data_IF_915580003987
#
_entry.id   IF_915580003987
#
_cell.length_a   1.000
_cell.length_b   1.000
_cell.length_c   1.000
_cell.angle_alpha   90.00
_cell.angle_beta   90.00
_cell.angle_gamma   90.00
#
_symmetry.space_group_name_H-M   'P 1'
#
loop_
_entity.id
_entity.type
_entity.pdbx_description
1 polymer ?
2 water ?
#
# COMPACT_ATOMS: atom_id res chain seq x y z
N UNK A 4 9.42 -21.63 18.30
CA UNK A 4 7.99 -21.53 18.73
C UNK A 4 7.63 -20.12 19.19
N UNK A 5 6.71 -19.48 18.48
CA UNK A 5 6.31 -18.13 18.85
C UNK A 5 4.82 -17.94 18.98
N UNK A 6 4.46 -16.89 19.71
CA UNK A 6 3.08 -16.48 19.94
C UNK A 6 2.93 -15.25 19.05
N UNK A 7 1.88 -15.20 18.25
CA UNK A 7 1.66 -14.06 17.37
C UNK A 7 0.36 -13.39 17.77
N UNK A 8 0.39 -12.06 17.89
CA UNK A 8 -0.78 -11.28 18.32
C UNK A 8 -0.62 -9.81 17.93
N UNK A 9 -1.68 -9.04 18.08
CA UNK A 9 -1.61 -7.60 17.77
C UNK A 9 -0.72 -6.98 18.86
N UNK A 10 0.03 -5.96 18.50
CA UNK A 10 0.91 -5.30 19.46
C UNK A 10 0.12 -4.39 20.40
N UNK A 11 0.69 -4.08 21.56
CA UNK A 11 0.06 -3.16 22.50
C UNK A 11 1.13 -2.12 22.85
N UNK A 12 0.77 -1.12 23.66
CA UNK A 12 1.73 -0.09 24.04
C UNK A 12 2.96 -0.66 24.71
N UNK A 13 2.79 -1.78 25.40
CA UNK A 13 3.90 -2.43 26.08
C UNK A 13 4.98 -2.97 25.16
N UNK A 14 4.67 -3.13 23.88
CA UNK A 14 5.64 -3.66 22.91
C UNK A 14 6.35 -2.55 22.15
N UNK A 15 5.83 -1.33 22.25
CA UNK A 15 6.38 -0.21 21.49
C UNK A 15 7.87 0.01 21.62
N UNK A 16 8.39 -0.04 22.84
CA UNK A 16 9.82 0.17 23.05
C UNK A 16 10.65 -0.86 22.27
N UNK A 17 10.26 -2.13 22.35
CA UNK A 17 10.99 -3.17 21.63
C UNK A 17 10.81 -3.05 20.12
N UNK A 18 9.61 -2.67 19.67
CA UNK A 18 9.40 -2.54 18.22
C UNK A 18 10.28 -1.43 17.63
N UNK A 19 10.32 -0.27 18.30
CA UNK A 19 11.15 0.83 17.82
C UNK A 19 12.62 0.43 17.79
N UNK A 20 13.06 -0.29 18.82
CA UNK A 20 14.45 -0.75 18.86
C UNK A 20 14.74 -1.65 17.65
N UNK A 21 13.82 -2.56 17.32
CA UNK A 21 13.99 -3.47 16.19
C UNK A 21 14.07 -2.67 14.90
N UNK A 22 13.22 -1.66 14.76
CA UNK A 22 13.23 -0.82 13.57
C UNK A 22 14.57 -0.09 13.40
N UNK A 23 15.05 0.49 14.49
CA UNK A 23 16.31 1.23 14.47
C UNK A 23 17.53 0.33 14.27
N UNK A 24 17.41 -0.93 14.64
CA UNK A 24 18.49 -1.89 14.52
C UNK A 24 18.62 -2.46 13.11
N UNK A 25 17.59 -2.26 12.29
CA UNK A 25 17.59 -2.76 10.92
C UNK A 25 18.72 -2.13 10.10
N UNK A 26 19.33 -2.92 9.23
CA UNK A 26 20.43 -2.43 8.40
C UNK A 26 20.05 -1.16 7.64
N UNK A 27 18.79 -1.08 7.21
CA UNK A 27 18.31 0.09 6.48
C UNK A 27 17.59 1.09 7.39
N UNK A 28 16.80 0.57 8.32
CA UNK A 28 16.07 1.44 9.22
C UNK A 28 16.99 2.26 10.11
N UNK A 29 18.19 1.72 10.33
CA UNK A 29 19.19 2.38 11.16
C UNK A 29 19.43 3.81 10.68
N UNK A 30 19.25 4.02 9.38
CA UNK A 30 19.46 5.32 8.77
C UNK A 30 18.22 6.20 8.78
N UNK A 31 17.06 5.62 9.05
CA UNK A 31 15.81 6.38 9.03
C UNK A 31 15.09 6.50 10.37
N UNK A 32 15.38 5.59 11.29
CA UNK A 32 14.70 5.60 12.59
C UNK A 32 15.46 6.36 13.67
N UNK A 33 14.81 6.55 14.81
CA UNK A 33 15.42 7.24 15.93
C UNK A 33 15.04 6.54 17.23
N UNK A 34 15.89 5.61 17.65
CA UNK A 34 15.63 4.90 18.89
C UNK A 34 16.30 5.63 20.04
N UNK A 35 15.54 5.91 21.09
CA UNK A 35 16.07 6.55 22.28
C UNK A 35 15.05 6.43 23.40
N UNK A 36 15.49 6.70 24.62
CA UNK A 36 14.64 6.64 25.80
C UNK A 36 14.69 8.00 26.47
N UNK A 37 13.54 8.66 26.63
CA UNK A 37 12.21 8.22 26.22
C UNK A 37 12.05 8.12 24.70
N UNK A 38 11.07 7.34 24.26
CA UNK A 38 10.80 7.17 22.84
C UNK A 38 10.28 8.47 22.22
N UNK A 39 10.68 8.76 20.96
CA UNK A 39 10.22 9.98 20.29
C UNK A 39 8.69 9.94 20.18
N UNK A 40 8.04 11.06 20.48
CA UNK A 40 6.59 11.10 20.43
C UNK A 40 6.00 10.78 19.05
N UNK A 41 6.78 10.99 18.01
CA UNK A 41 6.31 10.70 16.65
C UNK A 41 5.88 9.23 16.53
N UNK A 42 6.60 8.33 17.18
CA UNK A 42 6.26 6.91 17.15
C UNK A 42 4.97 6.68 17.93
N UNK A 43 4.81 7.44 19.01
CA UNK A 43 3.61 7.31 19.85
C UNK A 43 2.37 7.78 19.10
N UNK A 44 2.46 8.93 18.44
CA UNK A 44 1.33 9.45 17.68
C UNK A 44 0.92 8.47 16.58
N UNK A 45 1.90 7.86 15.94
CA UNK A 45 1.62 6.90 14.88
C UNK A 45 0.96 5.66 15.46
N UNK A 46 1.48 5.18 16.59
CA UNK A 46 0.92 4.00 17.24
C UNK A 46 -0.56 4.20 17.56
N UNK A 47 -0.88 5.37 18.11
CA UNK A 47 -2.26 5.69 18.47
C UNK A 47 -3.19 5.70 17.26
N UNK A 48 -2.71 6.28 16.16
CA UNK A 48 -3.52 6.35 14.94
C UNK A 48 -3.78 4.94 14.40
N UNK A 49 -2.74 4.11 14.42
CA UNK A 49 -2.85 2.74 13.94
C UNK A 49 -3.83 1.96 14.84
N UNK A 50 -3.69 2.13 16.14
CA UNK A 50 -4.55 1.45 17.10
C UNK A 50 -6.04 1.73 16.91
N UNK A 51 -6.39 2.99 16.69
CA UNK A 51 -7.79 3.35 16.52
C UNK A 51 -8.42 2.88 15.20
N UNK A 52 -7.59 2.57 14.21
CA UNK A 52 -8.09 2.10 12.92
C UNK A 52 -8.06 0.58 12.93
N UNK A 53 -9.24 -0.05 12.96
CA UNK A 53 -9.32 -1.51 12.98
C UNK A 53 -8.75 -2.22 11.74
N UNK A 54 -8.61 -1.49 10.64
CA UNK A 54 -8.09 -2.05 9.39
C UNK A 54 -6.62 -1.77 9.18
N UNK A 55 -5.95 -1.29 10.24
CA UNK A 55 -4.52 -1.00 10.19
C UNK A 55 -3.98 -1.63 11.47
N UNK A 56 -3.11 -2.63 11.34
CA UNK A 56 -2.61 -3.32 12.52
C UNK A 56 -1.11 -3.55 12.60
N UNK A 57 -0.62 -3.57 13.83
CA UNK A 57 0.78 -3.87 14.10
C UNK A 57 0.72 -5.24 14.73
N UNK A 58 1.47 -6.17 14.13
CA UNK A 58 1.50 -7.56 14.59
C UNK A 58 2.90 -7.92 15.07
N UNK A 59 2.98 -8.61 16.21
CA UNK A 59 4.27 -9.02 16.74
C UNK A 59 4.35 -10.52 17.00
N UNK A 60 5.55 -11.07 16.85
CA UNK A 60 5.85 -12.48 17.10
C UNK A 60 6.56 -12.41 18.45
N UNK A 61 6.11 -13.23 19.40
CA UNK A 61 6.67 -13.19 20.74
C UNK A 61 7.25 -14.49 21.28
N UNK A 62 8.31 -14.35 22.07
CA UNK A 62 8.96 -15.46 22.75
C UNK A 62 8.77 -15.02 24.20
N UNK A 63 7.55 -15.21 24.71
CA UNK A 63 7.26 -14.76 26.05
C UNK A 63 7.15 -13.25 25.91
N UNK A 64 7.83 -12.50 26.77
CA UNK A 64 7.77 -11.04 26.70
C UNK A 64 8.75 -10.48 25.66
N UNK A 65 9.62 -11.32 25.15
CA UNK A 65 10.60 -10.90 24.16
C UNK A 65 9.98 -10.84 22.77
N UNK A 66 9.99 -9.65 22.17
CA UNK A 66 9.45 -9.50 20.82
C UNK A 66 10.53 -9.97 19.85
N UNK A 67 10.22 -10.95 19.01
CA UNK A 67 11.22 -11.44 18.09
C UNK A 67 10.89 -11.17 16.63
N UNK A 68 9.78 -10.50 16.38
CA UNK A 68 9.39 -10.19 15.02
C UNK A 68 8.21 -9.23 14.99
N UNK A 69 8.07 -8.49 13.89
CA UNK A 69 6.98 -7.53 13.77
C UNK A 69 6.68 -7.22 12.31
N UNK A 70 5.49 -6.69 12.07
CA UNK A 70 5.09 -6.24 10.74
C UNK A 70 3.83 -5.43 10.91
N UNK A 71 3.50 -4.63 9.90
CA UNK A 71 2.28 -3.86 9.92
C UNK A 71 1.48 -4.38 8.73
N UNK A 72 0.17 -4.46 8.88
CA UNK A 72 -0.67 -4.91 7.80
C UNK A 72 -1.88 -4.00 7.73
N UNK A 73 -2.24 -3.60 6.51
CA UNK A 73 -3.36 -2.71 6.26
C UNK A 73 -4.33 -3.34 5.27
N UNK A 74 -5.61 -3.36 5.63
CA UNK A 74 -6.66 -3.94 4.79
C UNK A 74 -7.41 -2.77 4.18
N UNK A 75 -7.43 -2.72 2.85
CA UNK A 75 -8.04 -1.59 2.14
C UNK A 75 -8.91 -1.98 0.94
N UNK A 76 -10.04 -1.28 0.73
CA UNK A 76 -10.91 -1.60 -0.41
C UNK A 76 -10.43 -0.83 -1.64
N UNK A 77 -10.58 -1.44 -2.81
CA UNK A 77 -10.19 -0.84 -4.08
C UNK A 77 -11.30 -1.20 -5.08
N UNK A 78 -11.36 -0.48 -6.20
CA UNK A 78 -12.35 -0.78 -7.24
C UNK A 78 -11.82 -1.90 -8.14
N UNK A 79 -10.50 -2.01 -8.22
CA UNK A 79 -9.89 -3.02 -9.07
C UNK A 79 -10.16 -4.44 -8.61
N UNK A 80 -10.00 -5.38 -9.54
CA UNK A 80 -10.26 -6.79 -9.27
C UNK A 80 -11.70 -6.92 -8.78
N UNK A 81 -12.60 -6.23 -9.48
CA UNK A 81 -14.02 -6.23 -9.15
C UNK A 81 -14.29 -5.88 -7.69
N UNK A 82 -13.78 -4.71 -7.28
CA UNK A 82 -13.98 -4.21 -5.93
C UNK A 82 -13.40 -5.06 -4.82
N UNK A 83 -12.22 -5.62 -5.05
CA UNK A 83 -11.57 -6.49 -4.07
C UNK A 83 -10.76 -5.72 -3.04
N UNK A 84 -10.85 -6.17 -1.80
CA UNK A 84 -10.06 -5.60 -0.72
C UNK A 84 -8.67 -6.23 -0.84
N UNK A 85 -7.63 -5.49 -0.49
CA UNK A 85 -6.28 -6.01 -0.53
C UNK A 85 -5.64 -5.80 0.83
N UNK A 86 -4.71 -6.66 1.19
CA UNK A 86 -3.97 -6.52 2.43
C UNK A 86 -2.55 -6.15 2.01
N UNK A 87 -2.02 -5.07 2.57
CA UNK A 87 -0.66 -4.65 2.28
C UNK A 87 0.18 -4.82 3.54
N UNK A 88 1.25 -5.59 3.42
CA UNK A 88 2.17 -5.85 4.53
C UNK A 88 3.32 -4.88 4.39
N UNK A 89 3.75 -4.30 5.50
CA UNK A 89 4.85 -3.33 5.48
C UNK A 89 5.82 -3.51 6.63
N UNK A 90 7.11 -3.39 6.32
CA UNK A 90 8.15 -3.49 7.33
C UNK A 90 8.19 -4.75 8.17
N UNK A 91 8.36 -5.90 7.51
CA UNK A 91 8.45 -7.15 8.22
C UNK A 91 9.88 -7.20 8.77
N UNK A 92 10.02 -7.28 10.08
CA UNK A 92 11.34 -7.33 10.70
C UNK A 92 11.44 -8.52 11.64
N UNK A 93 12.61 -9.15 11.67
CA UNK A 93 12.87 -10.28 12.56
C UNK A 93 14.04 -9.86 13.46
N UNK A 94 14.01 -10.28 14.72
CA UNK A 94 15.06 -9.96 15.68
C UNK A 94 16.43 -10.35 15.09
N UNK A 95 17.41 -9.46 15.21
CA UNK A 95 18.74 -9.71 14.66
C UNK A 95 19.44 -10.93 15.27
N UNK A 96 19.00 -11.35 16.45
CA UNK A 96 19.60 -12.50 17.11
C UNK A 96 18.75 -13.76 16.91
N UNK A 97 17.78 -13.67 16.01
CA UNK A 97 16.90 -14.81 15.76
C UNK A 97 16.72 -15.14 14.29
N UNK A 98 17.73 -14.84 13.47
CA UNK A 98 17.63 -15.10 12.04
C UNK A 98 17.73 -16.59 11.73
N UNK A 99 17.01 -17.00 10.68
CA UNK A 99 17.04 -18.39 10.26
C UNK A 99 16.22 -19.34 11.09
N UNK A 100 15.35 -18.81 11.94
CA UNK A 100 14.51 -19.65 12.80
C UNK A 100 13.05 -19.72 12.36
N UNK A 101 12.76 -19.31 11.13
CA UNK A 101 11.41 -19.37 10.61
C UNK A 101 10.39 -18.43 11.25
N UNK A 102 10.86 -17.40 11.94
CA UNK A 102 9.96 -16.44 12.58
C UNK A 102 9.28 -15.57 11.53
N UNK A 103 10.06 -15.09 10.56
CA UNK A 103 9.51 -14.26 9.51
C UNK A 103 8.41 -14.97 8.75
N UNK A 104 8.66 -16.23 8.39
CA UNK A 104 7.66 -17.02 7.68
C UNK A 104 6.37 -17.19 8.48
N UNK A 105 6.49 -17.52 9.76
CA UNK A 105 5.31 -17.68 10.60
C UNK A 105 4.52 -16.38 10.69
N UNK A 106 5.22 -15.27 10.89
CA UNK A 106 4.57 -13.97 11.01
C UNK A 106 3.80 -13.60 9.73
N UNK A 107 4.44 -13.77 8.58
CA UNK A 107 3.78 -13.45 7.32
C UNK A 107 2.62 -14.40 7.02
N UNK A 108 2.81 -15.69 7.30
CA UNK A 108 1.74 -16.66 7.07
C UNK A 108 0.53 -16.31 7.93
N UNK A 109 0.79 -15.87 9.17
CA UNK A 109 -0.27 -15.49 10.10
C UNK A 109 -1.03 -14.30 9.52
N UNK A 110 -0.27 -13.32 9.03
CA UNK A 110 -0.86 -12.11 8.45
C UNK A 110 -1.69 -12.45 7.22
N UNK A 111 -1.20 -13.40 6.41
CA UNK A 111 -1.92 -13.81 5.21
C UNK A 111 -3.27 -14.46 5.56
N UNK A 112 -3.27 -15.29 6.61
CA UNK A 112 -4.53 -15.93 7.02
C UNK A 112 -5.48 -14.86 7.54
N UNK A 113 -4.91 -13.86 8.20
CA UNK A 113 -5.68 -12.75 8.74
C UNK A 113 -6.36 -12.03 7.57
N UNK A 114 -5.59 -11.78 6.51
CA UNK A 114 -6.12 -11.12 5.31
C UNK A 114 -7.26 -11.92 4.69
N UNK A 115 -7.10 -13.24 4.57
CA UNK A 115 -8.16 -14.07 4.01
C UNK A 115 -9.41 -13.93 4.87
N UNK A 116 -9.21 -13.96 6.19
CA UNK A 116 -10.32 -13.81 7.14
C UNK A 116 -11.07 -12.51 6.90
N UNK A 117 -10.33 -11.44 6.60
CA UNK A 117 -10.93 -10.13 6.35
C UNK A 117 -11.59 -10.03 4.98
N UNK A 118 -11.49 -11.08 4.17
CA UNK A 118 -12.10 -11.05 2.86
C UNK A 118 -11.25 -10.44 1.76
N UNK A 119 -9.94 -10.31 1.99
CA UNK A 119 -9.04 -9.75 0.97
C UNK A 119 -8.80 -10.79 -0.12
N UNK A 120 -8.68 -10.33 -1.37
CA UNK A 120 -8.45 -11.26 -2.46
C UNK A 120 -7.00 -11.32 -2.88
N UNK A 121 -6.18 -10.44 -2.34
CA UNK A 121 -4.75 -10.48 -2.64
C UNK A 121 -3.97 -9.79 -1.53
N UNK A 122 -2.73 -10.20 -1.38
CA UNK A 122 -1.88 -9.60 -0.37
C UNK A 122 -0.67 -9.08 -1.15
N UNK A 123 -0.14 -7.94 -0.73
CA UNK A 123 0.98 -7.32 -1.42
C UNK A 123 1.93 -6.62 -0.47
N UNK A 124 3.12 -6.33 -0.99
CA UNK A 124 4.14 -5.63 -0.23
C UNK A 124 5.27 -5.26 -1.18
N UNK A 125 6.13 -4.37 -0.71
CA UNK A 125 7.30 -3.93 -1.48
C UNK A 125 8.50 -4.18 -0.59
N UNK A 126 9.56 -4.74 -1.16
CA UNK A 126 10.77 -5.02 -0.40
C UNK A 126 11.93 -4.30 -1.05
N UNK A 127 12.77 -3.69 -0.23
CA UNK A 127 13.91 -2.93 -0.74
C UNK A 127 14.87 -3.80 -1.52
N UNK A 128 15.22 -3.36 -2.72
CA UNK A 128 16.13 -4.09 -3.59
C UNK A 128 17.53 -4.23 -2.98
N UNK A 129 17.80 -3.49 -1.91
CA UNK A 129 19.11 -3.58 -1.26
C UNK A 129 19.19 -4.76 -0.29
N UNK A 130 18.05 -5.40 -0.05
CA UNK A 130 18.02 -6.58 0.82
C UNK A 130 18.10 -7.77 -0.14
N UNK A 131 19.30 -8.35 -0.28
CA UNK A 131 19.51 -9.49 -1.17
C UNK A 131 18.61 -10.70 -0.97
N UNK A 132 18.40 -11.10 0.28
CA UNK A 132 17.59 -12.29 0.57
C UNK A 132 16.09 -12.10 0.69
N UNK A 133 15.62 -10.87 0.72
CA UNK A 133 14.19 -10.63 0.87
C UNK A 133 13.36 -11.18 -0.28
N UNK A 134 13.76 -10.88 -1.52
CA UNK A 134 13.02 -11.36 -2.68
C UNK A 134 12.81 -12.87 -2.63
N UNK A 135 13.89 -13.59 -2.33
CA UNK A 135 13.86 -15.05 -2.23
C UNK A 135 12.89 -15.52 -1.15
N UNK A 136 12.92 -14.84 0.00
CA UNK A 136 12.06 -15.17 1.13
C UNK A 136 10.57 -15.12 0.72
N UNK A 137 10.19 -14.07 0.01
CA UNK A 137 8.81 -13.91 -0.42
C UNK A 137 8.39 -14.82 -1.57
N UNK A 138 9.32 -15.09 -2.48
CA UNK A 138 9.02 -15.97 -3.60
C UNK A 138 8.79 -17.37 -3.06
N UNK A 139 9.53 -17.72 -2.01
CA UNK A 139 9.37 -19.03 -1.37
C UNK A 139 7.98 -19.18 -0.76
N UNK A 140 7.38 -18.07 -0.37
CA UNK A 140 6.03 -18.09 0.23
C UNK A 140 4.96 -18.18 -0.87
N UNK A 141 5.33 -17.82 -2.09
CA UNK A 141 4.36 -17.89 -3.17
C UNK A 141 4.06 -16.53 -3.76
N UNK A 142 4.76 -15.51 -3.29
CA UNK A 142 4.58 -14.16 -3.84
C UNK A 142 5.30 -14.07 -5.17
N UNK A 143 4.81 -13.21 -6.04
CA UNK A 143 5.42 -13.00 -7.35
C UNK A 143 5.88 -11.54 -7.44
N UNK A 144 7.12 -11.33 -7.89
CA UNK A 144 7.66 -9.98 -8.02
C UNK A 144 7.24 -9.43 -9.39
N UNK A 145 5.93 -9.23 -9.53
CA UNK A 145 5.32 -8.75 -10.76
C UNK A 145 5.40 -7.25 -11.00
N UNK A 146 5.61 -6.47 -9.92
CA UNK A 146 5.62 -5.02 -10.02
C UNK A 146 6.92 -4.34 -9.57
N UNK A 147 7.08 -3.09 -9.99
CA UNK A 147 8.22 -2.27 -9.59
C UNK A 147 7.69 -1.49 -8.40
N UNK A 148 8.47 -1.42 -7.33
CA UNK A 148 8.07 -0.68 -6.13
C UNK A 148 8.69 0.71 -6.20
N UNK A 149 7.87 1.70 -6.52
CA UNK A 149 8.32 3.09 -6.66
C UNK A 149 8.06 3.92 -5.42
N UNK A 150 9.07 4.69 -5.01
CA UNK A 150 8.94 5.55 -3.83
C UNK A 150 9.47 6.95 -4.14
N UNK A 151 8.91 7.94 -3.45
CA UNK A 151 9.31 9.34 -3.59
C UNK A 151 9.24 9.95 -2.19
N UNK A 152 10.40 10.33 -1.65
CA UNK A 152 10.44 10.93 -0.32
C UNK A 152 10.41 12.44 -0.44
N UNK A 153 9.70 13.10 0.47
CA UNK A 153 9.62 14.55 0.43
C UNK A 153 10.69 15.17 1.33
N UNK B 4 -8.07 19.98 -22.01
CA UNK B 4 -8.03 20.70 -20.70
C UNK B 4 -8.91 19.99 -19.68
N UNK B 5 -8.28 19.35 -18.70
CA UNK B 5 -9.02 18.62 -17.68
C UNK B 5 -9.02 19.27 -16.30
N UNK B 6 -10.08 18.98 -15.55
CA UNK B 6 -10.21 19.45 -14.19
C UNK B 6 -10.07 18.19 -13.35
N UNK B 7 -9.55 18.33 -12.14
CA UNK B 7 -9.36 17.19 -11.26
C UNK B 7 -10.19 17.35 -10.00
N UNK B 8 -10.83 16.28 -9.56
CA UNK B 8 -11.67 16.31 -8.37
C UNK B 8 -11.90 14.90 -7.84
N UNK B 9 -12.43 14.78 -6.63
CA UNK B 9 -12.72 13.46 -6.07
C UNK B 9 -13.91 12.92 -6.84
N UNK B 10 -13.91 11.60 -7.07
CA UNK B 10 -15.00 10.97 -7.80
C UNK B 10 -16.29 10.92 -7.00
N UNK B 11 -17.41 10.81 -7.69
CA UNK B 11 -18.71 10.69 -7.05
C UNK B 11 -19.36 9.45 -7.62
N UNK B 12 -20.50 9.04 -7.06
CA UNK B 12 -21.20 7.85 -7.50
C UNK B 12 -21.51 7.90 -9.00
N UNK B 13 -21.77 9.09 -9.51
CA UNK B 13 -22.08 9.22 -10.92
C UNK B 13 -20.93 8.91 -11.86
N UNK B 14 -19.71 8.89 -11.34
CA UNK B 14 -18.54 8.59 -12.16
C UNK B 14 -18.22 7.10 -12.19
N UNK B 15 -18.80 6.34 -11.28
CA UNK B 15 -18.52 4.91 -11.16
C UNK B 15 -18.59 4.11 -12.45
N UNK B 16 -19.67 4.28 -13.22
CA UNK B 16 -19.84 3.54 -14.45
C UNK B 16 -18.64 3.76 -15.39
N UNK B 17 -18.26 5.01 -15.56
CA UNK B 17 -17.13 5.31 -16.43
C UNK B 17 -15.81 4.82 -15.85
N UNK B 18 -15.67 4.88 -14.53
CA UNK B 18 -14.44 4.41 -13.91
C UNK B 18 -14.28 2.91 -14.14
N UNK B 19 -15.34 2.14 -13.91
CA UNK B 19 -15.26 0.70 -14.12
C UNK B 19 -14.98 0.41 -15.60
N UNK B 20 -15.62 1.14 -16.50
CA UNK B 20 -15.38 0.93 -17.93
C UNK B 20 -13.89 1.13 -18.26
N UNK B 21 -13.28 2.13 -17.63
CA UNK B 21 -11.86 2.42 -17.87
C UNK B 21 -11.01 1.26 -17.36
N UNK B 22 -11.32 0.77 -16.16
CA UNK B 22 -10.58 -0.35 -15.61
C UNK B 22 -10.71 -1.58 -16.52
N UNK B 23 -11.94 -1.84 -17.00
CA UNK B 23 -12.21 -3.00 -17.86
C UNK B 23 -11.60 -2.88 -19.25
N UNK B 24 -11.19 -1.68 -19.62
CA UNK B 24 -10.58 -1.42 -20.92
C UNK B 24 -9.05 -1.42 -20.85
N UNK B 25 -8.51 -1.41 -19.63
CA UNK B 25 -7.06 -1.38 -19.45
C UNK B 25 -6.39 -2.61 -20.06
N UNK B 26 -5.22 -2.41 -20.65
CA UNK B 26 -4.49 -3.49 -21.31
C UNK B 26 -4.35 -4.71 -20.41
N UNK B 27 -4.11 -4.48 -19.12
CA UNK B 27 -3.95 -5.56 -18.17
C UNK B 27 -5.24 -5.78 -17.34
N UNK B 28 -5.88 -4.69 -16.98
CA UNK B 28 -7.09 -4.78 -16.16
C UNK B 28 -8.25 -5.55 -16.79
N UNK B 29 -8.36 -5.50 -18.11
CA UNK B 29 -9.44 -6.18 -18.80
C UNK B 29 -9.60 -7.63 -18.33
N UNK B 30 -8.49 -8.29 -18.07
CA UNK B 30 -8.49 -9.69 -17.64
C UNK B 30 -9.10 -9.95 -16.26
N UNK B 31 -9.04 -8.94 -15.39
CA UNK B 31 -9.55 -9.07 -14.01
C UNK B 31 -10.86 -8.34 -13.72
N UNK B 32 -11.34 -7.53 -14.65
CA UNK B 32 -12.56 -6.78 -14.41
C UNK B 32 -13.80 -7.33 -15.13
N UNK B 33 -14.95 -6.77 -14.80
CA UNK B 33 -16.23 -7.20 -15.37
C UNK B 33 -17.16 -6.00 -15.55
N UNK B 34 -17.07 -5.32 -16.68
CA UNK B 34 -17.94 -4.17 -16.91
C UNK B 34 -19.29 -4.62 -17.46
N UNK B 35 -20.36 -4.25 -16.77
CA UNK B 35 -21.72 -4.62 -17.19
C UNK B 35 -22.74 -3.64 -16.66
N UNK B 36 -23.94 -3.68 -17.24
CA UNK B 36 -25.06 -2.83 -16.84
C UNK B 36 -26.20 -3.71 -16.37
N UNK B 37 -26.57 -3.62 -15.08
CA UNK B 37 -25.99 -2.73 -14.06
C UNK B 37 -24.63 -3.29 -13.61
N UNK B 38 -23.81 -2.43 -12.99
CA UNK B 38 -22.50 -2.84 -12.53
C UNK B 38 -22.58 -3.93 -11.48
N UNK B 39 -21.61 -4.88 -11.51
CA UNK B 39 -21.62 -5.96 -10.51
C UNK B 39 -21.63 -5.29 -9.14
N UNK B 40 -22.40 -5.84 -8.22
CA UNK B 40 -22.54 -5.25 -6.89
C UNK B 40 -21.24 -4.96 -6.15
N UNK B 41 -20.22 -5.79 -6.37
CA UNK B 41 -18.97 -5.56 -5.67
C UNK B 41 -18.35 -4.19 -5.97
N UNK B 42 -18.48 -3.70 -7.20
CA UNK B 42 -17.94 -2.38 -7.54
C UNK B 42 -18.68 -1.30 -6.75
N UNK B 43 -19.99 -1.41 -6.71
CA UNK B 43 -20.81 -0.44 -6.01
C UNK B 43 -20.49 -0.47 -4.52
N UNK B 44 -20.38 -1.66 -3.94
CA UNK B 44 -20.06 -1.78 -2.53
C UNK B 44 -18.69 -1.16 -2.24
N UNK B 45 -17.71 -1.47 -3.09
CA UNK B 45 -16.35 -0.95 -2.94
C UNK B 45 -16.32 0.56 -3.00
N UNK B 46 -17.00 1.13 -4.00
CA UNK B 46 -17.03 2.58 -4.11
C UNK B 46 -17.58 3.23 -2.85
N UNK B 47 -18.67 2.67 -2.32
CA UNK B 47 -19.26 3.24 -1.11
C UNK B 47 -18.31 3.19 0.09
N UNK B 48 -17.60 2.09 0.25
CA UNK B 48 -16.65 1.95 1.36
C UNK B 48 -15.49 2.94 1.21
N UNK B 49 -15.03 3.13 -0.02
CA UNK B 49 -13.95 4.07 -0.30
C UNK B 49 -14.41 5.51 -0.05
N UNK B 50 -15.56 5.87 -0.63
CA UNK B 50 -16.08 7.22 -0.48
C UNK B 50 -16.27 7.60 0.98
N UNK B 51 -16.72 6.64 1.79
CA UNK B 51 -16.96 6.86 3.21
C UNK B 51 -15.68 7.11 4.00
N UNK B 52 -14.61 6.41 3.63
CA UNK B 52 -13.32 6.56 4.32
C UNK B 52 -12.59 7.80 3.81
N UNK B 53 -12.38 8.76 4.70
CA UNK B 53 -11.70 10.01 4.33
C UNK B 53 -10.24 9.87 3.95
N UNK B 54 -9.58 8.80 4.41
CA UNK B 54 -8.17 8.58 4.10
C UNK B 54 -7.98 7.68 2.86
N UNK B 55 -9.09 7.36 2.19
CA UNK B 55 -9.05 6.51 1.00
C UNK B 55 -9.83 7.30 -0.06
N UNK B 56 -9.12 7.86 -1.04
CA UNK B 56 -9.78 8.67 -2.06
C UNK B 56 -9.65 8.22 -3.49
N UNK B 57 -10.77 8.34 -4.21
CA UNK B 57 -10.82 8.01 -5.63
C UNK B 57 -10.83 9.36 -6.32
N UNK B 58 -9.81 9.59 -7.16
CA UNK B 58 -9.66 10.86 -7.87
C UNK B 58 -9.88 10.69 -9.37
N UNK B 59 -10.57 11.65 -9.98
CA UNK B 59 -10.83 11.59 -11.41
C UNK B 59 -10.40 12.85 -12.15
N UNK B 60 -9.94 12.67 -13.38
CA UNK B 60 -9.55 13.77 -14.25
C UNK B 60 -10.76 13.89 -15.16
N UNK B 61 -11.31 15.09 -15.28
CA UNK B 61 -12.51 15.28 -16.10
C UNK B 61 -12.40 16.28 -17.24
N UNK B 62 -13.11 15.95 -18.31
CA UNK B 62 -13.22 16.82 -19.47
C UNK B 62 -14.73 16.97 -19.51
N UNK B 63 -15.23 17.87 -18.66
CA UNK B 63 -16.66 18.07 -18.57
C UNK B 63 -17.16 17.01 -17.61
N UNK B 64 -18.11 16.21 -18.05
CA UNK B 64 -18.67 15.15 -17.23
C UNK B 64 -17.95 13.84 -17.58
N UNK B 65 -17.25 13.87 -18.71
CA UNK B 65 -16.52 12.70 -19.19
C UNK B 65 -15.23 12.46 -18.39
N UNK B 66 -15.13 11.26 -17.82
CA UNK B 66 -13.94 10.88 -17.05
C UNK B 66 -12.84 10.51 -18.05
N UNK B 67 -11.70 11.19 -17.98
CA UNK B 67 -10.60 10.90 -18.89
C UNK B 67 -9.37 10.33 -18.17
N UNK B 68 -9.45 10.27 -16.84
CA UNK B 68 -8.35 9.75 -16.06
C UNK B 68 -8.81 9.40 -14.66
N UNK B 69 -8.05 8.56 -13.95
CA UNK B 69 -8.43 8.18 -12.61
C UNK B 69 -7.27 7.58 -11.83
N UNK B 70 -7.43 7.56 -10.51
CA UNK B 70 -6.45 6.94 -9.62
C UNK B 70 -7.06 6.90 -8.24
N UNK B 71 -6.52 6.03 -7.40
CA UNK B 71 -6.97 5.93 -6.02
C UNK B 71 -5.74 6.26 -5.21
N UNK B 72 -5.92 6.95 -4.09
CA UNK B 72 -4.78 7.27 -3.24
C UNK B 72 -5.22 7.04 -1.80
N UNK B 73 -4.35 6.43 -1.02
CA UNK B 73 -4.64 6.13 0.38
C UNK B 73 -3.57 6.71 1.30
N UNK B 74 -4.02 7.38 2.35
CA UNK B 74 -3.13 8.00 3.34
C UNK B 74 -3.15 7.14 4.60
N UNK B 75 -2.00 6.59 4.93
CA UNK B 75 -1.90 5.65 6.05
C UNK B 75 -0.75 5.96 7.00
N UNK B 76 -0.97 5.76 8.32
CA UNK B 76 0.08 6.00 9.31
C UNK B 76 0.88 4.71 9.50
N UNK B 77 2.19 4.85 9.68
CA UNK B 77 3.06 3.69 9.90
C UNK B 77 4.04 4.00 11.03
N UNK B 78 4.62 2.97 11.62
CA UNK B 78 5.62 3.15 12.68
C UNK B 78 6.95 3.54 12.06
N UNK B 79 7.24 3.00 10.88
CA UNK B 79 8.50 3.26 10.17
C UNK B 79 8.70 4.73 9.82
N UNK B 80 9.96 5.12 9.65
CA UNK B 80 10.30 6.51 9.33
C UNK B 80 9.83 7.40 10.47
N UNK B 81 10.07 6.93 11.69
CA UNK B 81 9.69 7.67 12.88
C UNK B 81 8.21 8.04 12.86
N UNK B 82 7.36 7.06 12.61
CA UNK B 82 5.92 7.29 12.60
C UNK B 82 5.41 8.15 11.46
N UNK B 83 5.99 8.01 10.28
CA UNK B 83 5.57 8.80 9.13
C UNK B 83 4.36 8.26 8.40
N UNK B 84 3.48 9.17 7.98
CA UNK B 84 2.32 8.79 7.20
C UNK B 84 2.81 8.70 5.75
N UNK B 85 2.22 7.78 4.99
CA UNK B 85 2.59 7.63 3.60
C UNK B 85 1.33 7.67 2.74
N UNK B 86 1.50 8.11 1.50
CA UNK B 86 0.39 8.14 0.55
C UNK B 86 0.73 7.05 -0.45
N UNK B 87 -0.22 6.18 -0.75
CA UNK B 87 0.00 5.11 -1.72
C UNK B 87 -0.96 5.30 -2.89
N UNK B 88 -0.40 5.48 -4.08
CA UNK B 88 -1.22 5.66 -5.27
C UNK B 88 -1.44 4.26 -5.84
N UNK B 89 -2.62 4.01 -6.39
CA UNK B 89 -2.94 2.71 -6.96
C UNK B 89 -3.85 2.84 -8.18
N UNK B 90 -3.44 2.19 -9.27
CA UNK B 90 -4.24 2.19 -10.48
C UNK B 90 -4.47 3.49 -11.23
N UNK B 91 -3.38 4.13 -11.64
CA UNK B 91 -3.51 5.36 -12.41
C UNK B 91 -3.91 4.91 -13.81
N UNK B 92 -5.06 5.40 -14.28
CA UNK B 92 -5.54 5.02 -15.60
C UNK B 92 -5.94 6.26 -16.39
N UNK B 93 -5.72 6.22 -17.70
CA UNK B 93 -6.07 7.33 -18.60
C UNK B 93 -6.93 6.79 -19.73
N UNK B 94 -7.93 7.55 -20.14
CA UNK B 94 -8.83 7.13 -21.22
C UNK B 94 -8.00 6.83 -22.47
N UNK B 95 -8.35 5.75 -23.15
CA UNK B 95 -7.62 5.35 -24.36
C UNK B 95 -7.66 6.40 -25.48
N UNK B 96 -8.67 7.27 -25.45
CA UNK B 96 -8.80 8.29 -26.47
C UNK B 96 -8.21 9.62 -26.01
N UNK B 97 -7.57 9.62 -24.85
CA UNK B 97 -6.98 10.85 -24.31
C UNK B 97 -5.54 10.63 -23.89
N UNK B 98 -4.88 9.68 -24.55
CA UNK B 98 -3.50 9.36 -24.23
C UNK B 98 -2.52 10.43 -24.72
N UNK B 99 -1.41 10.56 -24.01
CA UNK B 99 -0.39 11.53 -24.37
C UNK B 99 -0.82 12.98 -24.30
N UNK B 100 -1.66 13.31 -23.31
CA UNK B 100 -2.12 14.68 -23.17
C UNK B 100 -1.74 15.24 -21.79
N UNK B 101 -0.87 14.52 -21.10
CA UNK B 101 -0.41 14.95 -19.78
C UNK B 101 -1.42 14.71 -18.68
N UNK B 102 -2.45 13.92 -18.96
CA UNK B 102 -3.48 13.65 -17.96
C UNK B 102 -2.94 12.81 -16.79
N UNK B 103 -2.14 11.79 -17.10
CA UNK B 103 -1.59 10.96 -16.05
C UNK B 103 -0.68 11.77 -15.15
N UNK B 104 0.16 12.59 -15.76
CA UNK B 104 1.09 13.44 -15.03
C UNK B 104 0.33 14.42 -14.12
N UNK B 105 -0.77 14.95 -14.63
CA UNK B 105 -1.57 15.90 -13.87
C UNK B 105 -2.21 15.23 -12.65
N UNK B 106 -2.70 14.01 -12.87
CA UNK B 106 -3.33 13.25 -11.81
C UNK B 106 -2.30 12.93 -10.71
N UNK B 107 -1.13 12.45 -11.10
CA UNK B 107 -0.10 12.09 -10.14
C UNK B 107 0.44 13.31 -9.39
N UNK B 108 0.64 14.42 -10.09
CA UNK B 108 1.13 15.63 -9.43
C UNK B 108 0.10 16.10 -8.44
N UNK B 109 -1.17 15.96 -8.80
CA UNK B 109 -2.28 16.36 -7.93
C UNK B 109 -2.23 15.50 -6.65
N UNK B 110 -1.97 14.21 -6.83
CA UNK B 110 -1.89 13.29 -5.70
C UNK B 110 -0.69 13.61 -4.83
N UNK B 111 0.42 13.97 -5.47
CA UNK B 111 1.65 14.31 -4.76
C UNK B 111 1.40 15.51 -3.84
N UNK B 112 0.76 16.55 -4.37
CA UNK B 112 0.45 17.72 -3.57
C UNK B 112 -0.51 17.37 -2.44
N UNK B 113 -1.47 16.52 -2.74
CA UNK B 113 -2.45 16.07 -1.76
C UNK B 113 -1.75 15.36 -0.60
N UNK B 114 -0.75 14.54 -0.92
CA UNK B 114 0.01 13.80 0.10
C UNK B 114 0.73 14.78 1.02
N UNK B 115 1.36 15.78 0.43
CA UNK B 115 2.08 16.80 1.19
C UNK B 115 1.10 17.53 2.11
N UNK B 116 -0.08 17.85 1.57
CA UNK B 116 -1.11 18.54 2.34
C UNK B 116 -1.53 17.70 3.56
N UNK B 117 -1.60 16.39 3.36
CA UNK B 117 -1.99 15.47 4.42
C UNK B 117 -0.90 15.20 5.45
N UNK B 118 0.29 15.75 5.22
CA UNK B 118 1.36 15.54 6.17
C UNK B 118 2.16 14.27 5.93
N UNK B 119 2.02 13.70 4.73
CA UNK B 119 2.77 12.48 4.40
C UNK B 119 4.21 12.87 4.12
N UNK B 120 5.15 11.98 4.42
CA UNK B 120 6.55 12.26 4.20
C UNK B 120 7.07 11.46 3.00
N UNK B 121 6.21 10.60 2.47
CA UNK B 121 6.56 9.75 1.34
C UNK B 121 5.31 9.36 0.54
N UNK B 122 5.47 9.21 -0.76
CA UNK B 122 4.37 8.76 -1.62
C UNK B 122 4.92 7.55 -2.38
N UNK B 123 4.11 6.52 -2.53
CA UNK B 123 4.55 5.29 -3.18
C UNK B 123 3.47 4.62 -4.01
N UNK B 124 3.89 3.65 -4.81
CA UNK B 124 2.97 2.88 -5.65
C UNK B 124 3.74 1.73 -6.30
N UNK B 125 3.00 0.80 -6.88
CA UNK B 125 3.59 -0.32 -7.59
C UNK B 125 3.00 -0.34 -8.99
N UNK B 126 3.85 -0.50 -10.00
CA UNK B 126 3.42 -0.55 -11.39
C UNK B 126 3.82 -1.89 -11.96
N UNK B 127 2.91 -2.50 -12.72
CA UNK B 127 3.17 -3.80 -13.33
C UNK B 127 4.37 -3.76 -14.27
N UNK B 128 5.29 -4.71 -14.13
CA UNK B 128 6.46 -4.74 -15.00
C UNK B 128 6.06 -4.96 -16.46
N UNK B 129 4.81 -5.37 -16.70
CA UNK B 129 4.33 -5.58 -18.06
C UNK B 129 3.98 -4.27 -18.76
N UNK B 130 4.03 -3.15 -18.05
CA UNK B 130 3.77 -1.84 -18.65
C UNK B 130 5.17 -1.27 -18.88
N UNK B 131 5.73 -1.50 -20.10
CA UNK B 131 7.07 -1.03 -20.44
C UNK B 131 7.35 0.47 -20.24
N UNK B 132 6.34 1.31 -20.50
CA UNK B 132 6.53 2.76 -20.37
C UNK B 132 6.16 3.35 -19.01
N UNK B 133 5.57 2.55 -18.13
CA UNK B 133 5.18 3.05 -16.82
C UNK B 133 6.38 3.44 -15.98
N UNK B 134 7.40 2.61 -15.98
CA UNK B 134 8.60 2.87 -15.20
C UNK B 134 9.23 4.22 -15.54
N UNK B 135 9.38 4.52 -16.83
CA UNK B 135 9.97 5.78 -17.25
C UNK B 135 9.08 6.94 -16.81
N UNK B 136 7.78 6.79 -17.03
CA UNK B 136 6.78 7.81 -16.68
C UNK B 136 6.91 8.29 -15.24
N UNK B 137 7.00 7.35 -14.31
CA UNK B 137 7.11 7.69 -12.90
C UNK B 137 8.50 8.19 -12.51
N UNK B 138 9.54 7.59 -13.08
CA UNK B 138 10.90 8.03 -12.76
C UNK B 138 11.09 9.48 -13.14
N UNK B 139 10.42 9.91 -14.21
CA UNK B 139 10.53 11.29 -14.67
C UNK B 139 9.78 12.25 -13.76
N UNK B 140 8.84 11.71 -12.98
CA UNK B 140 8.07 12.53 -12.06
C UNK B 140 8.78 12.62 -10.71
N UNK B 141 9.87 11.87 -10.56
CA UNK B 141 10.62 11.90 -9.31
C UNK B 141 10.61 10.62 -8.50
N UNK B 142 9.93 9.59 -9.00
CA UNK B 142 9.87 8.32 -8.29
C UNK B 142 11.09 7.47 -8.55
N UNK B 143 11.47 6.67 -7.56
CA UNK B 143 12.60 5.78 -7.71
C UNK B 143 12.18 4.33 -7.53
N UNK B 144 12.60 3.48 -8.46
CA UNK B 144 12.28 2.06 -8.41
C UNK B 144 13.24 1.38 -7.43
N UNK B 145 13.06 1.71 -6.16
CA UNK B 145 13.90 1.17 -5.09
C UNK B 145 13.46 -0.16 -4.52
N UNK B 146 12.22 -0.56 -4.79
CA UNK B 146 11.68 -1.80 -4.24
C UNK B 146 11.09 -2.78 -5.25
N UNK B 147 10.98 -4.03 -4.84
CA UNK B 147 10.34 -5.04 -5.68
C UNK B 147 8.88 -5.03 -5.24
N UNK B 148 7.96 -5.00 -6.19
CA UNK B 148 6.54 -5.03 -5.86
C UNK B 148 6.06 -6.46 -5.92
N UNK B 149 5.80 -7.05 -4.75
CA UNK B 149 5.37 -8.44 -4.64
C UNK B 149 3.87 -8.57 -4.44
N UNK B 150 3.27 -9.52 -5.15
CA UNK B 150 1.82 -9.77 -5.07
C UNK B 150 1.50 -11.26 -4.93
N UNK B 151 0.38 -11.55 -4.28
CA UNK B 151 -0.11 -12.92 -4.07
C UNK B 151 -1.63 -12.86 -4.19
N UNK B 152 -2.19 -13.50 -5.20
CA UNK B 152 -3.64 -13.53 -5.40
C UNK B 152 -4.20 -14.81 -4.80
N UNK B 153 -5.28 -14.70 -4.04
CA UNK B 153 -5.87 -15.88 -3.43
C UNK B 153 -6.85 -16.57 -4.36
#
# INVERSE_FOLDING_TARGET
>A
MNIHVTIREATEGDLEQMVHMLADDVLGRKRERYEKPLPVSYVRAFKEIKKDKNNELIVACNGEEIVGMLQVTFTPYLTYQGSWRATIEGVRTHSAARGQGIGSQLVCWAIERAKERGCHLIQLTTDKQRPDALRFYEQLGFKASHEGLKMHF
>B
MNIHVTIREATEGDLEQMVHMLADDVLGRKRERYEKPLPVSYVRAFKEIKKDKNNELIVACNGEEIVGMLQVTFTPYLTYQGSWRATIEGVRTHSAARGQGIGSQLVCWAIERAKERGCHLIQLTTDKQRPDALRFYEQLGFKASHEGLKMHF
#
